data_IF_226440410599
#
_entry.id   IF_226440410599
#
_cell.length_a   1.000
_cell.length_b   1.000
_cell.length_c   1.000
_cell.angle_alpha   90.00
_cell.angle_beta   90.00
_cell.angle_gamma   90.00
#
_symmetry.space_group_name_H-M   'P 1'
#
loop_
_entity.id
_entity.type
_entity.pdbx_description
1 polymer ?
#
# COMPACT_ATOMS: atom_id res chain seq x y z
N UNK A 1 -24.30 77.79 16.63
CA UNK A 1 -23.88 77.55 15.60
C UNK A 1 -22.58 76.45 16.14
N UNK A 2 -22.37 75.50 15.20
CA UNK A 2 -21.40 74.03 15.73
C UNK A 2 -21.76 73.25 16.50
N UNK A 3 -22.77 72.50 15.62
CA UNK A 3 -23.14 70.94 15.67
C UNK A 3 -21.83 69.93 15.66
N UNK A 4 -22.04 68.92 16.35
CA UNK A 4 -20.87 68.11 16.42
C UNK A 4 -20.82 67.05 15.18
N UNK A 5 -20.00 66.67 14.55
CA UNK A 5 -20.44 65.74 13.84
C UNK A 5 -20.46 64.21 14.49
N UNK A 6 -21.86 63.67 14.18
CA UNK A 6 -21.91 62.23 13.94
C UNK A 6 -20.92 61.67 13.67
N UNK A 7 -19.84 60.73 13.91
CA UNK A 7 -19.44 59.25 13.42
C UNK A 7 -20.56 58.64 12.90
N UNK A 8 -20.22 57.91 11.85
CA UNK A 8 -20.92 56.52 11.37
C UNK A 8 -20.38 55.11 12.32
N UNK A 9 -21.44 54.55 13.02
CA UNK A 9 -21.71 53.61 13.43
C UNK A 9 -21.03 52.78 12.02
N UNK A 10 -19.78 51.92 11.89
CA UNK A 10 -19.64 51.36 11.61
C UNK A 10 -19.90 49.58 11.94
N UNK A 11 -20.97 49.02 11.36
CA UNK A 11 -21.19 47.82 11.61
C UNK A 11 -20.25 47.06 11.96
N UNK A 12 -19.53 46.77 13.47
CA UNK A 12 -18.66 45.54 13.62
C UNK A 12 -19.56 44.14 12.82
N UNK A 13 -19.15 44.03 11.80
CA UNK A 13 -19.25 42.90 11.48
C UNK A 13 -18.07 42.06 12.05
N UNK A 14 -18.37 42.01 13.38
CA UNK A 14 -17.43 40.71 13.76
C UNK A 14 -18.34 39.55 13.43
N UNK A 15 -18.15 39.37 12.62
CA UNK A 15 -18.48 38.13 12.17
C UNK A 15 -17.92 36.97 13.42
N UNK A 16 -18.76 36.92 14.36
CA UNK A 16 -18.74 35.75 15.02
C UNK A 16 -18.39 34.16 14.51
N UNK A 17 -17.23 33.56 14.62
CA UNK A 17 -17.06 32.38 14.83
C UNK A 17 -17.74 31.40 15.24
N UNK A 18 -18.59 31.97 16.19
CA UNK A 18 -19.51 30.92 16.31
C UNK A 18 -20.42 30.35 15.36
N UNK A 19 -19.80 28.98 15.81
CA UNK A 19 -21.14 27.68 15.25
C UNK A 19 -20.38 27.39 13.56
N UNK A 20 -19.10 26.93 13.47
CA UNK A 20 -18.86 25.51 13.19
C UNK A 20 -18.83 24.81 13.91
N UNK A 21 -20.11 23.72 13.79
CA UNK A 21 -19.83 22.35 15.01
C UNK A 21 -18.66 21.64 14.57
N UNK A 22 -18.29 20.71 15.68
CA UNK A 22 -16.95 20.27 15.74
C UNK A 22 -17.21 18.86 14.93
N UNK A 23 -18.26 18.49 14.32
CA UNK A 23 -18.32 17.42 13.48
C UNK A 23 -17.93 18.32 11.79
N UNK A 24 -18.31 19.43 11.72
CA UNK A 24 -17.49 19.77 10.57
C UNK A 24 -16.31 20.12 9.91
N UNK A 25 -16.04 20.41 11.26
CA UNK A 25 -14.37 20.56 11.43
C UNK A 25 -13.78 19.04 11.43
N UNK A 26 -14.16 18.17 11.83
CA UNK A 26 -13.47 16.89 11.78
C UNK A 26 -13.90 16.38 10.10
N UNK A 27 -15.01 16.65 9.57
CA UNK A 27 -15.40 16.47 7.68
C UNK A 27 -13.94 17.19 7.60
N UNK A 28 -13.72 18.38 7.71
CA UNK A 28 -12.68 19.42 6.80
C UNK A 28 -11.28 18.86 6.86
N UNK A 29 -10.98 18.35 8.17
CA UNK A 29 -9.73 17.98 8.79
C UNK A 29 -9.34 16.58 8.15
N UNK A 30 -11.05 15.68 7.96
CA UNK A 30 -10.80 14.47 7.32
C UNK A 30 -10.50 14.47 5.93
N UNK A 31 -10.62 15.52 5.28
CA UNK A 31 -10.76 16.13 3.75
C UNK A 31 -9.32 16.05 3.65
N UNK A 32 -9.13 17.49 4.38
CA UNK A 32 -7.50 17.55 4.32
C UNK A 32 -6.24 16.47 4.77
N UNK A 33 -6.65 15.76 5.45
CA UNK A 33 -5.90 14.33 5.38
C UNK A 33 -6.35 13.58 3.74
N UNK A 34 -7.15 13.53 3.55
CA UNK A 34 -7.37 12.89 2.06
C UNK A 34 -6.55 13.35 1.25
N UNK A 35 -6.08 14.80 1.06
CA UNK A 35 -5.71 15.92 0.14
C UNK A 35 -4.20 15.96 0.42
N UNK A 36 -3.65 15.43 1.86
CA UNK A 36 -2.03 14.82 2.25
C UNK A 36 -2.22 16.74 2.78
N UNK A 37 -2.97 17.28 2.95
CA UNK A 37 -2.84 19.19 3.06
C UNK A 37 -1.97 18.93 4.59
N UNK A 38 -1.08 18.49 5.40
CA UNK A 38 -0.87 17.98 6.41
C UNK A 38 -0.41 19.99 7.53
N UNK A 39 0.21 20.43 6.44
CA UNK A 39 0.06 21.94 6.92
C UNK A 39 -0.70 22.82 7.16
N UNK A 40 -1.88 22.49 6.35
CA UNK A 40 -3.59 23.32 6.94
C UNK A 40 -4.30 22.63 8.15
N UNK A 41 -3.79 21.27 8.43
CA UNK A 41 -4.38 20.74 9.40
C UNK A 41 -3.45 20.99 10.58
N UNK A 42 -2.25 21.12 10.71
CA UNK A 42 -1.25 21.92 11.83
C UNK A 42 -1.68 23.40 11.96
N UNK A 43 -1.86 24.35 10.89
CA UNK A 43 -2.37 25.27 11.07
C UNK A 43 -3.54 25.47 11.97
N UNK A 44 -4.91 24.61 11.50
CA UNK A 44 -6.22 24.36 12.17
C UNK A 44 -5.71 24.18 13.46
N UNK A 45 -4.92 23.61 14.20
CA UNK A 45 -4.92 23.06 15.29
C UNK A 45 -4.04 24.06 16.28
N UNK A 46 -3.71 24.98 15.67
CA UNK A 46 -3.08 26.35 16.31
C UNK A 46 -3.83 27.24 16.01
N UNK A 47 -5.44 27.28 16.01
CA UNK A 47 -6.08 28.72 15.82
C UNK A 47 -6.76 28.17 17.32
N UNK A 48 -6.98 27.66 18.06
CA UNK A 48 -7.89 27.11 18.95
C UNK A 48 -7.54 25.78 19.86
N UNK A 49 -7.84 25.74 21.37
CA UNK A 49 -8.03 25.19 21.83
C UNK A 49 -8.67 24.12 21.27
N UNK A 50 -9.93 24.17 21.48
CA UNK A 50 -10.97 23.25 20.51
C UNK A 50 -10.93 22.05 19.61
N UNK A 51 -10.31 23.27 18.88
CA UNK A 51 -9.47 22.47 17.28
C UNK A 51 -8.97 21.86 17.41
N UNK A 52 -7.50 22.30 18.43
CA UNK A 52 -6.57 21.16 18.71
C UNK A 52 -7.04 19.80 19.27
N UNK A 53 -7.85 20.02 20.23
CA UNK A 53 -8.61 18.63 20.80
C UNK A 53 -9.59 17.58 19.50
N UNK A 54 -10.19 18.42 18.85
CA UNK A 54 -10.38 17.71 17.85
C UNK A 54 -9.92 17.59 16.25
N UNK A 55 -9.03 18.00 16.01
CA UNK A 55 -8.11 17.48 14.81
C UNK A 55 -7.36 16.65 15.33
N UNK A 56 -6.02 17.04 16.55
CA UNK A 56 -5.15 16.00 17.03
C UNK A 56 -4.97 14.65 16.75
N UNK A 57 -6.55 13.81 17.08
CA UNK A 57 -6.44 12.65 17.22
C UNK A 57 -6.60 12.17 15.19
N UNK A 58 -6.90 12.82 14.09
CA UNK A 58 -6.71 12.82 13.21
C UNK A 58 -5.12 13.20 12.58
N UNK A 59 -4.40 13.98 12.80
CA UNK A 59 -3.06 14.23 12.63
C UNK A 59 -2.37 13.08 13.22
N UNK A 60 -2.41 12.58 14.72
CA UNK A 60 -1.85 11.49 14.90
C UNK A 60 -2.25 9.89 14.63
N UNK A 61 -3.45 9.99 13.92
CA UNK A 61 -3.97 8.10 13.03
C UNK A 61 -2.71 7.69 12.44
N UNK A 62 -2.02 8.46 11.76
CA UNK A 62 -0.82 8.20 11.13
C UNK A 62 0.11 9.25 11.51
N UNK A 63 1.13 8.08 11.80
CA UNK A 63 2.62 8.41 11.97
C UNK A 63 3.59 8.26 11.20
N UNK A 64 4.18 8.72 10.60
CA UNK A 64 5.43 8.58 9.55
C UNK A 64 6.71 9.20 10.03
N UNK A 65 8.00 8.18 10.23
CA UNK A 65 8.86 8.17 11.11
C UNK A 65 10.10 7.68 10.00
N UNK A 66 10.37 8.52 9.17
CA UNK A 66 11.48 8.38 8.11
C UNK A 66 12.59 8.41 8.13
N UNK A 67 13.54 8.80 9.43
CA UNK A 67 14.70 9.17 9.98
C UNK A 67 15.03 8.88 11.49
N UNK A 68 16.06 9.00 11.42
CA UNK A 68 16.67 8.60 13.09
C UNK A 68 16.16 9.53 14.07
N UNK A 69 16.26 11.04 13.58
CA UNK A 69 15.88 12.12 13.72
C UNK A 69 14.27 11.85 14.27
N UNK A 70 13.83 11.65 13.54
CA UNK A 70 11.76 11.57 13.28
C UNK A 70 11.48 10.76 14.68
N UNK A 71 12.34 9.62 14.38
CA UNK A 71 12.25 8.23 15.59
C UNK A 71 12.43 9.17 17.21
N UNK A 72 13.73 10.45 16.95
CA UNK A 72 13.88 10.11 19.00
C UNK A 72 13.20 11.00 19.02
N UNK A 73 12.48 12.09 18.11
CA UNK A 73 11.53 13.69 18.24
C UNK A 73 10.24 12.51 18.53
N UNK A 74 10.02 11.67 18.36
CA UNK A 74 8.17 10.96 18.52
C UNK A 74 8.91 10.26 19.70
N UNK A 75 9.92 9.59 20.04
CA UNK A 75 10.06 8.96 21.44
C UNK A 75 10.15 9.75 22.53
N UNK A 76 10.54 10.68 22.32
CA UNK A 76 10.79 12.22 23.62
C UNK A 76 9.44 13.03 23.76
N UNK A 77 8.19 12.89 22.42
CA UNK A 77 7.21 13.16 22.72
C UNK A 77 5.93 12.36 23.21
N UNK A 78 6.31 10.95 23.00
CA UNK A 78 5.84 10.27 23.79
C UNK A 78 6.01 9.80 24.95
N UNK A 79 7.21 10.00 25.80
CA UNK A 79 7.94 10.22 26.94
C UNK A 79 7.36 10.93 27.64
N UNK A 80 6.22 12.30 27.15
CA UNK A 80 5.90 12.91 28.05
C UNK A 80 4.50 13.29 27.64
N UNK A 81 3.93 12.56 27.12
CA UNK A 81 2.68 12.80 26.39
C UNK A 81 1.61 11.42 25.99
N UNK A 82 2.57 10.20 25.96
CA UNK A 82 1.96 9.26 25.37
C UNK A 82 0.42 8.84 26.12
N UNK A 83 0.29 8.82 27.71
CA UNK A 83 -1.13 8.96 27.84
C UNK A 83 -2.38 9.49 27.18
N UNK A 84 -2.15 10.58 26.36
CA UNK A 84 -2.92 11.16 25.44
C UNK A 84 -2.99 11.22 24.01
N UNK A 85 -1.72 10.42 23.42
CA UNK A 85 -1.35 10.26 22.12
C UNK A 85 -1.50 9.11 21.63
N UNK A 86 -0.88 8.19 22.72
CA UNK A 86 -1.32 6.62 22.31
C UNK A 86 -2.35 6.51 21.68
N UNK A 87 -3.31 6.19 21.95
CA UNK A 87 -4.48 6.06 21.74
C UNK A 87 -5.26 6.51 20.04
N UNK A 88 -4.35 7.60 19.86
CA UNK A 88 -4.90 8.33 18.27
C UNK A 88 -4.45 7.38 17.74
N UNK A 89 -3.09 6.52 18.21
CA UNK A 89 -1.98 6.36 16.89
C UNK A 89 -2.67 4.75 16.26
N UNK A 90 -2.79 4.46 15.00
CA UNK A 90 -3.46 3.13 14.26
C UNK A 90 -2.76 2.76 13.48
N UNK A 91 -1.66 3.48 12.52
CA UNK A 91 -1.20 3.88 11.58
C UNK A 91 0.50 4.34 12.21
N UNK A 92 1.47 3.63 12.37
CA UNK A 92 2.69 4.07 12.37
C UNK A 92 3.51 3.20 11.35
N UNK A 93 4.69 4.13 10.88
CA UNK A 93 5.85 3.87 9.47
C UNK A 93 6.61 4.39 10.38
N UNK A 94 7.92 3.35 10.38
CA UNK A 94 9.49 3.83 10.60
C UNK A 94 10.08 3.19 9.33
N UNK A 95 10.74 4.35 8.69
CA UNK A 95 11.28 4.48 7.79
C UNK A 95 10.50 3.99 6.50
N UNK A 96 10.79 3.53 5.37
CA UNK A 96 9.89 3.90 4.00
C UNK A 96 10.32 2.76 3.07
N UNK A 97 9.52 2.16 2.34
CA UNK A 97 10.38 1.62 1.09
C UNK A 97 9.74 2.06 -0.41
N UNK A 98 10.58 2.24 -1.20
CA UNK A 98 10.49 3.03 -2.75
C UNK A 98 10.30 1.40 -3.51
N UNK A 99 10.87 0.43 -3.52
CA UNK A 99 10.53 -0.63 -4.25
C UNK A 99 10.44 -1.79 -3.41
N UNK A 100 10.28 -2.87 -3.60
CA UNK A 100 10.37 -4.28 -2.48
C UNK A 100 11.80 -4.61 -2.32
N UNK A 101 12.64 -3.90 -3.30
CA UNK A 101 14.61 -4.20 -3.03
C UNK A 101 15.44 -2.96 -2.08
N UNK A 102 14.27 -1.62 -2.13
CA UNK A 102 14.57 -0.61 -1.89
C UNK A 102 13.92 0.05 -0.17
N UNK A 103 14.46 -0.90 0.67
CA UNK A 103 14.14 -0.14 1.79
C UNK A 103 14.95 0.98 2.11
N UNK A 104 14.11 2.37 2.81
CA UNK A 104 14.80 3.10 3.49
C UNK A 104 14.95 3.08 4.89
N UNK A 105 15.84 2.28 5.44
CA UNK A 105 15.99 1.30 6.38
C UNK A 105 16.27 2.63 7.93
N UNK A 106 15.36 2.64 8.71
CA UNK A 106 16.11 3.49 9.45
C UNK A 106 17.19 2.85 10.43
N UNK A 107 18.49 3.29 10.43
CA UNK A 107 19.56 3.34 11.79
C UNK A 107 19.12 3.46 12.94
N UNK A 108 18.88 2.42 14.10
CA UNK A 108 18.77 2.85 15.28
C UNK A 108 20.11 2.35 16.56
N UNK A 109 20.45 3.45 17.33
CA UNK A 109 20.73 3.24 18.45
C UNK A 109 20.19 2.02 19.17
N UNK A 110 21.28 1.40 19.81
CA UNK A 110 19.96 0.28 21.43
C UNK A 110 19.72 1.23 21.82
N UNK A 111 19.90 2.82 22.05
CA UNK A 111 19.48 3.24 23.16
C UNK A 111 17.74 3.68 22.92
N UNK A 112 17.74 4.39 21.58
CA UNK A 112 17.05 4.61 21.29
C UNK A 112 16.02 3.77 20.31
N UNK A 113 16.32 2.75 20.13
CA UNK A 113 15.38 1.56 19.79
C UNK A 113 14.49 0.47 21.33
N UNK A 114 15.31 0.89 21.94
CA UNK A 114 14.60 0.77 23.54
C UNK A 114 13.32 1.90 24.06
N UNK A 115 14.04 3.23 23.81
CA UNK A 115 12.91 4.11 24.15
C UNK A 115 11.85 4.39 22.81
N UNK A 116 12.08 3.56 21.84
CA UNK A 116 11.23 3.15 20.77
C UNK A 116 9.80 1.73 21.29
N UNK A 117 10.84 1.16 21.88
CA UNK A 117 10.31 -0.29 21.68
C UNK A 117 9.02 0.37 23.57
N UNK A 118 10.02 1.29 24.19
CA UNK A 118 8.85 1.62 24.90
C UNK A 118 7.89 2.37 24.66
N UNK A 119 7.72 3.84 23.73
CA UNK A 119 6.76 4.14 22.83
C UNK A 119 5.73 3.56 22.19
N UNK A 120 6.26 2.35 22.01
CA UNK A 120 4.94 1.21 21.64
C UNK A 120 3.86 0.48 22.24
N UNK A 121 4.97 0.40 23.55
CA UNK A 121 3.94 -0.13 24.60
C UNK A 121 2.83 0.65 24.74
N UNK A 122 3.17 1.50 24.40
CA UNK A 122 1.96 3.02 24.92
C UNK A 122 0.58 3.17 23.36
N UNK A 123 0.75 2.28 22.59
CA UNK A 123 -0.04 2.37 21.43
C UNK A 123 -0.48 1.46 21.51
N UNK A 124 -2.11 1.01 21.95
CA UNK A 124 -3.17 0.01 22.07
C UNK A 124 -4.17 -0.26 20.91
N UNK A 125 -3.91 1.23 20.00
CA UNK A 125 -4.96 0.86 18.64
C UNK A 125 -3.93 0.83 17.57
N UNK A 126 -2.90 0.36 17.78
CA UNK A 126 -1.72 0.24 16.58
C UNK A 126 -2.42 -0.85 15.44
N UNK A 127 -2.82 -0.69 14.38
CA UNK A 127 -3.30 -1.55 13.33
C UNK A 127 -2.24 -1.75 12.51
N UNK A 128 -1.69 -0.83 12.19
CA UNK A 128 -1.01 -0.70 10.72
C UNK A 128 0.63 -0.77 11.20
N UNK A 129 1.58 -1.45 10.90
CA UNK A 129 3.02 -0.74 11.15
C UNK A 129 3.56 -1.78 9.90
N UNK A 130 4.56 -0.09 9.43
CA UNK A 130 5.77 -0.86 8.38
C UNK A 130 7.02 -0.21 9.37
N UNK A 131 7.75 -1.32 9.17
CA UNK A 131 9.16 -1.33 9.90
C UNK A 131 10.39 -1.71 9.41
N UNK A 132 10.63 -0.58 8.58
CA UNK A 132 12.04 -0.64 7.56
C UNK A 132 13.00 -0.19 8.49
N UNK A 133 13.53 -0.95 9.39
CA UNK A 133 14.82 -0.88 10.21
C UNK A 133 16.10 -1.89 9.84
N UNK A 134 17.38 -0.76 10.16
CA UNK A 134 18.44 -2.75 10.79
C UNK A 134 17.62 -3.47 11.30
N UNK A 135 18.42 -4.91 11.66
CA UNK A 135 18.09 -6.10 11.90
C UNK A 135 18.38 -6.06 13.28
N UNK A 136 19.75 -5.02 14.03
CA UNK A 136 19.75 -5.36 15.41
C UNK A 136 18.82 -3.85 15.68
N UNK A 137 18.39 -2.93 15.49
CA UNK A 137 17.06 -2.09 15.89
C UNK A 137 16.02 -3.04 15.98
N UNK A 138 15.66 -3.72 15.38
CA UNK A 138 14.42 -4.32 14.95
C UNK A 138 14.59 -5.81 16.39
N UNK A 139 16.00 -6.29 16.67
CA UNK A 139 15.44 -7.51 17.38
C UNK A 139 15.71 -6.50 19.02
N UNK A 140 16.19 -5.34 19.19
CA UNK A 140 15.78 -4.50 20.64
C UNK A 140 14.95 -3.58 20.40
N UNK A 141 14.10 -3.49 19.72
CA UNK A 141 12.67 -2.86 19.51
C UNK A 141 11.54 -3.65 19.47
N UNK A 142 11.47 -4.84 18.58
CA UNK A 142 10.77 -5.58 18.72
C UNK A 142 10.44 -7.48 19.74
N UNK A 143 11.54 -7.87 20.23
CA UNK A 143 11.61 -8.79 21.81
C UNK A 143 11.29 -8.38 22.43
N UNK A 144 11.16 -7.32 23.34
CA UNK A 144 9.96 -7.07 24.33
C UNK A 144 8.54 -7.36 24.26
N UNK A 145 8.43 -7.23 23.25
CA UNK A 145 6.77 -6.60 23.07
C UNK A 145 6.44 -7.96 22.13
N UNK A 146 7.14 -8.84 21.87
CA UNK A 146 6.31 -10.31 21.45
C UNK A 146 5.84 -11.15 22.59
N UNK A 147 6.69 -10.77 23.90
CA UNK A 147 5.95 -11.92 24.87
C UNK A 147 4.44 -11.11 25.07
N UNK A 148 4.50 -10.01 25.48
CA UNK A 148 2.94 -9.41 25.79
C UNK A 148 2.63 -8.09 24.96
N UNK A 149 2.25 -8.30 23.58
CA UNK A 149 2.03 -7.18 22.71
C UNK A 149 0.98 -6.02 23.02
N UNK A 150 1.63 -5.25 23.00
CA UNK A 150 0.50 -3.99 23.73
C UNK A 150 -0.72 -3.48 22.58
N UNK A 151 -0.95 -4.22 21.26
CA UNK A 151 -1.56 -4.09 20.69
C UNK A 151 -1.49 -5.05 19.38
N UNK A 152 -2.69 -5.05 18.26
CA UNK A 152 -3.23 -6.66 17.68
C UNK A 152 -3.31 -5.89 16.35
N UNK A 153 -1.82 -6.30 15.34
CA UNK A 153 -1.56 -5.94 14.01
C UNK A 153 -2.83 -6.32 13.26
N UNK A 154 -3.37 -5.53 12.44
CA UNK A 154 -4.08 -6.00 11.17
C UNK A 154 -3.68 -6.40 9.56
N UNK A 155 -2.65 -5.50 9.38
CA UNK A 155 -1.00 -4.90 8.65
C UNK A 155 0.06 -4.99 9.23
N UNK A 156 1.08 -5.64 8.29
CA UNK A 156 2.08 -5.78 8.85
C UNK A 156 3.18 -5.59 7.33
N UNK A 157 4.05 -4.67 7.04
CA UNK A 157 4.87 -4.50 6.05
C UNK A 157 6.21 -4.20 6.93
N UNK A 158 7.11 -5.10 6.02
CA UNK A 158 8.45 -5.41 6.91
C UNK A 158 9.30 -5.81 6.42
N UNK A 159 11.11 -5.61 6.32
CA UNK A 159 11.89 -6.41 5.32
C UNK A 159 11.89 -7.83 6.12
N UNK A 160 12.19 -8.85 4.74
CA UNK A 160 12.68 -10.21 5.70
C UNK A 160 14.32 -9.96 5.98
N UNK A 161 13.97 -10.07 7.60
CA UNK A 161 15.78 -9.98 8.34
C UNK A 161 16.28 -11.59 8.66
N UNK A 162 15.26 -13.03 8.21
CA UNK A 162 15.74 -14.29 8.93
C UNK A 162 15.87 -14.47 10.05
N UNK A 163 15.59 -13.19 11.33
CA UNK A 163 15.94 -13.18 12.71
C UNK A 163 14.84 -14.21 13.57
N UNK A 164 15.16 -14.66 14.32
CA UNK A 164 14.17 -15.44 15.49
C UNK A 164 12.83 -14.22 15.90
N UNK A 165 13.40 -12.92 15.82
CA UNK A 165 12.43 -11.85 16.70
C UNK A 165 11.54 -11.61 15.32
N UNK A 166 12.05 -11.69 14.05
CA UNK A 166 11.11 -11.71 13.07
C UNK A 166 9.75 -12.11 12.91
N UNK A 167 9.89 -13.71 13.59
CA UNK A 167 9.24 -14.54 13.15
C UNK A 167 8.48 -14.76 14.61
N UNK A 168 9.32 -14.87 15.84
CA UNK A 168 8.15 -14.34 17.51
C UNK A 168 7.16 -13.09 17.17
N UNK A 169 7.35 -12.20 16.57
CA UNK A 169 6.85 -11.14 16.32
C UNK A 169 5.36 -11.61 15.21
N UNK A 170 5.90 -11.99 13.89
CA UNK A 170 4.73 -12.71 13.34
C UNK A 170 3.92 -13.75 14.23
N UNK A 171 4.47 -14.56 15.19
CA UNK A 171 3.50 -15.55 15.63
C UNK A 171 2.76 -14.59 17.16
N UNK A 172 3.41 -13.80 17.76
CA UNK A 172 2.61 -13.06 18.40
C UNK A 172 1.34 -12.26 17.65
N UNK A 173 1.04 -12.18 16.25
CA UNK A 173 -0.05 -11.20 15.78
C UNK A 173 -0.95 -12.09 15.02
N UNK A 174 -1.48 -13.24 15.44
CA UNK A 174 -2.57 -14.16 14.97
C UNK A 174 -3.54 -13.26 14.19
N UNK A 175 -4.01 -12.09 14.42
CA UNK A 175 -5.02 -11.20 13.74
C UNK A 175 -4.47 -9.99 12.65
N UNK A 176 -3.27 -10.50 11.83
CA UNK A 176 -3.10 -9.63 10.84
C UNK A 176 -3.34 -10.57 9.24
N UNK A 177 -3.73 -9.61 8.89
CA UNK A 177 -4.57 -9.98 7.53
C UNK A 177 -4.24 -9.47 6.34
N UNK A 178 -3.31 -8.33 6.37
CA UNK A 178 -2.41 -7.97 5.53
C UNK A 178 -0.78 -8.27 5.49
N UNK A 179 0.26 -9.09 4.98
CA UNK A 179 1.03 -8.79 4.98
C UNK A 179 2.26 -8.71 4.01
N UNK A 180 2.90 -7.59 3.96
CA UNK A 180 4.30 -7.23 2.99
C UNK A 180 5.16 -7.96 3.71
N UNK A 181 6.10 -8.77 2.82
CA UNK A 181 7.38 -9.04 3.27
C UNK A 181 8.20 -8.48 2.09
N UNK A 182 8.81 -8.10 1.99
CA UNK A 182 10.29 -7.11 1.57
C UNK A 182 11.29 -7.93 1.37
N UNK A 183 12.46 -8.50 0.62
CA UNK A 183 13.20 -9.07 0.61
C UNK A 183 14.28 -8.94 -0.15
N UNK A 184 15.58 -8.54 0.50
CA UNK A 184 16.80 -8.30 -0.03
C UNK A 184 18.00 -9.86 -0.56
N UNK A 185 17.08 -11.04 0.12
CA UNK A 185 18.12 -12.24 0.18
C UNK A 185 17.59 -12.93 0.16
N UNK A 186 18.17 -14.54 -1.05
CA UNK A 186 17.41 -15.42 -1.55
C UNK A 186 16.76 -16.56 -0.59
N UNK A 187 17.96 -17.04 0.03
CA UNK A 187 18.38 -17.51 1.17
C UNK A 187 17.51 -17.46 2.42
N UNK A 188 17.19 -16.46 3.15
CA UNK A 188 15.96 -16.25 4.03
C UNK A 188 14.70 -16.87 3.99
N UNK A 189 14.46 -16.59 2.71
CA UNK A 189 13.16 -16.81 1.56
C UNK A 189 12.70 -18.38 1.69
N UNK A 190 13.76 -19.14 1.19
CA UNK A 190 13.43 -20.30 1.38
C UNK A 190 13.48 -21.03 3.01
N UNK A 191 14.07 -20.82 3.89
CA UNK A 191 13.70 -20.49 5.26
C UNK A 191 12.21 -20.43 6.05
N UNK A 192 12.07 -19.11 5.82
CA UNK A 192 10.81 -18.92 6.09
C UNK A 192 9.55 -19.59 4.99
N UNK A 193 9.76 -19.71 3.82
CA UNK A 193 8.88 -20.80 3.11
C UNK A 193 8.87 -22.17 3.53
N UNK A 194 9.65 -22.90 3.78
CA UNK A 194 9.69 -23.84 5.02
C UNK A 194 8.76 -23.82 6.07
N UNK A 195 9.23 -23.02 6.98
CA UNK A 195 8.39 -23.10 8.16
C UNK A 195 6.84 -22.25 7.95
N UNK A 196 6.65 -21.69 7.12
CA UNK A 196 4.86 -21.32 6.53
C UNK A 196 4.64 -22.58 6.12
N UNK A 197 5.13 -23.20 5.13
CA UNK A 197 4.42 -24.37 4.83
C UNK A 197 4.47 -25.32 5.92
N UNK A 198 4.91 -26.02 6.73
CA UNK A 198 4.93 -26.49 7.62
C UNK A 198 3.84 -26.31 8.99
N UNK A 199 3.41 -24.96 9.42
CA UNK A 199 2.82 -24.50 10.23
C UNK A 199 1.39 -23.63 9.62
N UNK A 200 0.58 -24.12 8.91
CA UNK A 200 -0.86 -23.43 7.98
C UNK A 200 -1.63 -22.83 8.94
N UNK A 201 -1.53 -23.12 10.63
CA UNK A 201 -2.23 -22.08 11.20
C UNK A 201 -1.60 -21.00 11.78
N UNK A 202 0.21 -20.88 11.17
CA UNK A 202 0.96 -19.34 11.64
C UNK A 202 0.06 -18.62 10.52
N UNK A 203 -0.43 -17.61 11.33
CA UNK A 203 -1.19 -16.19 10.68
C UNK A 203 -2.63 -16.70 9.72
N UNK A 204 -3.53 -17.41 10.91
CA UNK A 204 -4.65 -18.11 10.20
C UNK A 204 -5.97 -17.38 10.05
N UNK A 205 -5.50 -15.49 9.92
CA UNK A 205 -6.44 -14.44 9.48
C UNK A 205 -5.95 -14.34 8.17
N UNK A 206 -4.86 -14.38 7.84
CA UNK A 206 -4.15 -14.03 6.43
C UNK A 206 -5.31 -14.22 5.09
N UNK A 207 -5.22 -12.68 4.85
CA UNK A 207 -6.40 -12.51 3.50
C UNK A 207 -5.96 -12.24 2.67
N UNK A 208 -4.51 -11.31 2.53
CA UNK A 208 -3.47 -10.85 1.74
C UNK A 208 -2.24 -10.91 2.17
N UNK A 209 -1.46 -10.88 1.00
CA UNK A 209 0.50 -11.44 1.07
C UNK A 209 0.94 -10.58 -0.07
N UNK A 210 1.59 -9.74 0.02
CA UNK A 210 2.48 -9.64 -0.79
C UNK A 210 4.12 -10.09 -0.63
N UNK A 211 4.80 -10.69 -1.61
CA UNK A 211 6.11 -11.75 -1.18
C UNK A 211 6.30 -11.84 -2.54
N UNK A 212 7.63 -12.62 -2.63
CA UNK A 212 8.39 -13.14 -3.91
C UNK A 212 7.68 -14.57 -3.63
N UNK A 213 7.97 -15.03 -4.84
CA UNK A 213 7.31 -16.44 -5.55
C UNK A 213 7.58 -17.49 -4.37
N UNK A 214 8.85 -17.24 -3.80
CA UNK A 214 9.35 -17.95 -3.09
C UNK A 214 9.05 -18.53 -1.91
N UNK A 215 8.41 -17.42 -0.84
CA UNK A 215 7.47 -17.36 -0.18
C UNK A 215 6.18 -17.12 -0.20
N UNK A 216 5.45 -17.29 -0.97
CA UNK A 216 3.94 -16.84 -1.67
C UNK A 216 4.03 -18.96 -1.48
N UNK A 217 4.66 -19.82 -2.20
CA UNK A 217 4.35 -21.02 -1.96
C UNK A 217 4.45 -21.75 -1.03
N UNK A 218 5.22 -21.13 0.11
CA UNK A 218 4.73 -21.71 1.33
C UNK A 218 3.56 -20.89 2.19
N UNK A 219 3.61 -19.64 1.94
CA UNK A 219 2.37 -18.71 2.55
C UNK A 219 1.00 -19.31 2.05
N UNK A 220 0.77 -19.04 0.61
CA UNK A 220 -0.80 -18.88 0.46
C UNK A 220 -1.44 -20.88 0.82
N UNK A 221 -0.75 -22.09 0.31
CA UNK A 221 -1.83 -23.18 0.76
C UNK A 221 -2.18 -22.93 2.54
N UNK A 222 -3.70 -23.76 1.94
CA UNK A 222 -4.28 -24.27 3.53
C UNK A 222 -4.56 -22.55 4.33
N UNK A 223 -4.52 -21.59 3.64
CA UNK A 223 -5.02 -20.66 4.57
C UNK A 223 -6.12 -19.44 3.75
N UNK A 224 -6.66 -18.51 4.14
CA UNK A 224 -7.85 -18.28 3.24
C UNK A 224 -7.16 -16.72 2.89
N UNK A 225 -6.24 -17.12 1.90
CA UNK A 225 -5.92 -15.86 1.28
C UNK A 225 -6.37 -15.46 -0.37
N UNK A 226 -6.96 -14.74 -0.54
CA UNK A 226 -7.77 -14.38 -1.82
C UNK A 226 -7.26 -13.11 -2.44
N UNK A 227 -6.39 -12.40 -1.65
CA UNK A 227 -5.09 -11.63 -2.79
C UNK A 227 -3.78 -11.93 -2.28
N UNK A 228 -3.19 -11.93 -3.97
CA UNK A 228 -1.83 -12.29 -4.07
C UNK A 228 -1.08 -11.42 -4.55
N UNK A 229 0.02 -10.48 -4.20
CA UNK A 229 0.75 -9.59 -4.94
C UNK A 229 2.14 -10.27 -5.29
N UNK A 230 2.11 -10.71 -6.12
CA UNK A 230 3.72 -11.45 -6.98
C UNK A 230 4.70 -10.08 -6.69
N UNK A 231 6.05 -10.38 -6.00
CA UNK A 231 6.86 -9.96 -6.36
C UNK A 231 8.26 -10.42 -7.67
N UNK A 232 7.60 -9.77 -8.69
CA UNK A 232 9.15 -10.43 -10.00
C UNK A 232 10.12 -9.88 -9.77
N UNK A 233 10.93 -9.17 -9.28
CA UNK A 233 12.15 -8.65 -9.15
C UNK A 233 13.37 -9.35 -8.84
N UNK A 234 12.99 -10.74 -8.42
CA UNK A 234 13.83 -11.89 -7.93
C UNK A 234 14.01 -12.77 -8.79
N UNK A 235 13.13 -12.78 -9.94
CA UNK A 235 13.53 -13.52 -11.09
C UNK A 235 14.99 -13.43 -12.11
N UNK A 236 15.28 -12.24 -11.51
CA UNK A 236 16.47 -11.98 -12.41
C UNK A 236 17.83 -12.37 -11.55
N UNK A 237 18.42 -12.95 -12.44
CA UNK A 237 19.66 -12.68 -12.82
C UNK A 237 20.81 -14.11 -11.62
N UNK A 238 20.68 -14.36 -10.74
CA UNK A 238 21.65 -14.99 -10.37
C UNK A 238 21.49 -17.32 -10.91
N UNK A 239 20.94 -17.07 -11.81
CA UNK A 239 20.77 -18.77 -12.46
C UNK A 239 20.85 -18.77 -14.06
N UNK A 240 21.63 -18.12 -14.54
CA UNK A 240 21.09 -18.42 -16.07
C UNK A 240 20.32 -19.70 -16.85
N UNK A 241 19.47 -20.33 -15.84
CA UNK A 241 19.04 -21.54 -16.28
C UNK A 241 17.82 -21.93 -15.72
N UNK A 242 17.84 -20.67 -14.63
CA UNK A 242 16.47 -20.98 -14.09
C UNK A 242 15.36 -19.81 -14.42
N UNK A 243 14.87 -19.42 -15.54
CA UNK A 243 14.22 -19.06 -16.67
C UNK A 243 12.71 -19.20 -16.78
N UNK A 244 12.42 -20.35 -16.30
CA UNK A 244 11.17 -21.43 -16.75
C UNK A 244 10.63 -21.45 -15.03
N UNK A 245 9.74 -20.46 -14.90
CA UNK A 245 9.10 -21.26 -13.35
C UNK A 245 7.91 -22.18 -14.20
N UNK A 246 8.70 -23.15 -13.76
CA UNK A 246 7.81 -24.55 -13.51
C UNK A 246 6.26 -24.52 -12.86
N UNK A 247 5.52 -25.37 -13.95
CA UNK A 247 3.96 -25.66 -12.94
C UNK A 247 4.15 -25.85 -11.94
N UNK A 248 5.27 -26.42 -11.03
CA UNK A 248 5.04 -26.91 -9.85
C UNK A 248 5.04 -25.46 -8.85
N UNK A 249 5.54 -24.12 -9.37
CA UNK A 249 6.09 -22.83 -8.67
C UNK A 249 4.34 -22.53 -8.62
N UNK A 250 3.75 -22.53 -9.49
CA UNK A 250 1.97 -21.54 -9.60
C UNK A 250 1.09 -22.58 -9.26
N UNK A 251 0.92 -23.59 -9.36
CA UNK A 251 0.08 -24.63 -8.48
C UNK A 251 -0.10 -24.30 -7.16
N UNK A 252 0.43 -24.46 -6.15
CA UNK A 252 0.52 -24.04 -4.49
C UNK A 252 -0.03 -22.07 -4.27
N UNK A 253 0.45 -21.55 -5.36
CA UNK A 253 -0.18 -20.16 -5.55
C UNK A 253 -1.48 -20.14 -5.44
N UNK A 254 -1.65 -20.47 -6.91
CA UNK A 254 -3.07 -20.36 -7.25
C UNK A 254 -4.42 -21.24 -6.77
N UNK A 255 -3.93 -22.55 -6.67
CA UNK A 255 -4.99 -23.25 -5.92
C UNK A 255 -4.47 -23.78 -4.48
N UNK A 256 -4.03 -23.18 -4.07
CA UNK A 256 -3.30 -23.85 -2.39
C UNK A 256 -4.28 -23.30 -1.37
N UNK A 257 -4.60 -22.01 -1.45
CA UNK A 257 -5.67 -21.18 -0.42
C UNK A 257 -7.03 -22.34 -0.19
N UNK A 258 -7.82 -21.72 0.99
CA UNK A 258 -8.93 -22.24 1.70
C UNK A 258 -10.00 -21.54 0.35
N UNK A 259 -9.76 -20.20 -0.02
CA UNK A 259 -10.81 -19.42 -0.73
C UNK A 259 -10.43 -19.11 -1.97
N UNK A 260 -10.95 -19.03 -3.29
CA UNK A 260 -10.81 -18.43 -3.85
C UNK A 260 -9.98 -17.37 -4.36
N UNK A 261 -9.01 -17.19 -5.51
CA UNK A 261 -8.15 -15.71 -5.50
C UNK A 261 -8.79 -15.60 -6.17
N UNK A 262 -9.21 -13.59 -5.65
CA UNK A 262 -10.31 -12.91 -6.44
C UNK A 262 -9.05 -11.61 -6.94
N UNK A 263 -7.94 -11.47 -5.79
CA UNK A 263 -6.77 -10.54 -6.64
C UNK A 263 -5.82 -10.97 -6.54
N UNK A 264 -5.30 -10.92 -7.89
CA UNK A 264 -3.50 -11.15 -8.41
C UNK A 264 -3.08 -9.87 -8.63
N UNK A 265 -1.60 -9.18 -8.19
CA UNK A 265 -1.20 -8.26 -8.58
C UNK A 265 0.41 -8.85 -8.91
N UNK A 266 1.15 -7.84 -9.14
CA UNK A 266 2.38 -8.02 -9.57
C UNK A 266 3.66 -7.01 -9.47
N UNK A 267 4.63 -7.02 -8.59
CA UNK A 267 5.27 -5.88 -8.53
C UNK A 267 6.53 -6.08 -9.93
N UNK A 268 6.44 -5.50 -11.15
CA UNK A 268 7.60 -5.33 -11.86
C UNK A 268 8.45 -4.28 -11.96
N UNK A 269 9.82 -4.70 -12.39
CA UNK A 269 11.19 -3.86 -12.50
C UNK A 269 11.27 -3.78 -14.01
N UNK A 270 11.83 -2.59 -14.78
CA UNK A 270 12.13 -2.96 -15.73
C UNK A 270 12.96 -3.64 -16.23
N UNK A 271 13.86 -4.15 -15.15
CA UNK A 271 15.03 -4.52 -15.29
C UNK A 271 14.72 -6.14 -15.35
N UNK A 272 13.36 -6.37 -15.52
CA UNK A 272 12.96 -8.00 -15.36
C UNK A 272 11.84 -8.29 -16.77
N UNK A 273 12.11 -9.79 -16.89
CA UNK A 273 11.63 -9.95 -18.03
C UNK A 273 10.11 -9.68 -17.42
N UNK A 274 9.19 -9.53 -18.52
CA UNK A 274 7.58 -9.80 -17.77
C UNK A 274 7.17 -10.99 -17.73
N UNK A 275 6.39 -11.17 -16.21
CA UNK A 275 6.12 -12.06 -15.99
C UNK A 275 4.63 -12.88 -16.32
N UNK A 276 3.88 -11.63 -17.32
CA UNK A 276 2.66 -12.05 -17.67
C UNK A 276 2.37 -13.43 -18.84
N UNK A 277 3.23 -13.17 -19.54
CA UNK A 277 3.37 -14.63 -20.90
C UNK A 277 3.22 -16.11 -19.54
N UNK A 278 4.03 -16.08 -18.57
CA UNK A 278 3.76 -17.52 -17.86
C UNK A 278 2.76 -17.25 -16.51
N UNK A 279 2.39 -16.34 -16.18
CA UNK A 279 1.48 -16.04 -15.40
C UNK A 279 0.05 -16.03 -15.95
N UNK A 280 -0.30 -15.44 -16.86
CA UNK A 280 -1.95 -15.44 -17.43
C UNK A 280 -2.43 -17.35 -18.29
N UNK A 281 -1.24 -17.42 -18.83
CA UNK A 281 -1.34 -19.24 -18.99
C UNK A 281 -1.68 -20.10 -17.63
N UNK A 282 -0.45 -19.62 -16.57
CA UNK A 282 -1.10 -20.46 -15.70
C UNK A 282 -2.00 -20.01 -14.91
N UNK A 283 -3.14 -19.20 -14.61
CA UNK A 283 -3.98 -18.31 -14.11
C UNK A 283 -5.30 -19.29 -14.84
N UNK A 284 -4.95 -19.47 -15.94
CA UNK A 284 -6.22 -20.38 -16.94
C UNK A 284 -6.28 -21.75 -16.81
N UNK A 285 -4.59 -22.42 -16.78
CA UNK A 285 -4.44 -23.75 -16.44
C UNK A 285 -5.23 -24.15 -15.28
N UNK A 286 -5.18 -23.24 -14.18
CA UNK A 286 -5.90 -23.19 -12.81
C UNK A 286 -7.01 -22.77 -12.52
N UNK A 287 -7.22 -22.83 -13.75
CA UNK A 287 -8.91 -22.16 -13.40
C UNK A 287 -9.37 -21.20 -12.13
N UNK A 288 -8.37 -20.49 -12.42
CA UNK A 288 -8.56 -19.05 -10.93
C UNK A 288 -8.99 -18.13 -12.03
N UNK A 289 -9.18 -17.98 -13.28
CA UNK A 289 -9.77 -16.95 -14.61
C UNK A 289 -11.10 -16.73 -14.23
N UNK A 290 -11.36 -17.89 -14.07
CA UNK A 290 -12.62 -17.82 -13.53
C UNK A 290 -13.26 -16.65 -12.37
N UNK A 291 -12.19 -16.97 -11.34
CA UNK A 291 -12.64 -16.16 -9.51
C UNK A 291 -11.83 -14.92 -9.93
N UNK A 292 -11.18 -14.89 -10.11
CA UNK A 292 -10.09 -13.34 -10.48
C UNK A 292 -11.07 -12.23 -10.92
N UNK A 293 -11.21 -10.97 -9.82
CA UNK A 293 -12.01 -10.26 -10.31
C UNK A 293 -11.23 -9.02 -10.27
N UNK A 294 -9.48 -9.01 -9.60
CA UNK A 294 -9.07 -8.13 -10.04
C UNK A 294 -7.43 -8.32 -10.29
N UNK A 295 -6.92 -7.24 -11.53
CA UNK A 295 -5.46 -7.65 -11.42
C UNK A 295 -5.15 -6.52 -11.01
N UNK A 296 -3.60 -6.69 -10.13
CA UNK A 296 -2.92 -5.33 -10.27
C UNK A 296 -1.52 -5.48 -10.90
N UNK A 297 -1.12 -4.28 -11.01
CA UNK A 297 0.70 -3.91 -11.61
C UNK A 297 1.11 -2.93 -11.13
N UNK A 298 1.82 -2.84 -10.34
CA UNK A 298 2.93 -1.65 -10.05
C UNK A 298 4.17 -1.93 -10.24
N UNK A 299 4.25 -0.56 -11.22
CA UNK A 299 5.56 -1.07 -11.91
C UNK A 299 7.28 -0.09 -11.07
N UNK A 300 8.16 -0.82 -10.81
CA UNK A 300 9.16 0.06 -10.65
C UNK A 300 9.55 0.75 -11.79
N UNK A 301 9.54 2.38 -12.04
CA UNK A 301 9.99 2.88 -13.36
C UNK A 301 11.60 3.10 -12.41
N UNK A 302 12.26 2.84 -12.94
CA UNK A 302 13.75 3.48 -12.92
C UNK A 302 14.05 4.62 -13.14
N UNK A 303 14.62 5.37 -12.75
CA UNK A 303 15.18 7.03 -12.67
C UNK A 303 16.11 6.87 -13.65
N UNK A 304 16.18 7.82 -14.73
CA UNK A 304 15.32 8.25 -15.69
C UNK A 304 14.03 8.12 -15.96
N UNK A 305 12.81 8.31 -15.48
CA UNK A 305 11.98 7.66 -16.19
C UNK A 305 11.29 8.53 -17.09
N UNK A 306 11.33 8.59 -18.32
CA UNK A 306 11.21 9.01 -19.36
C UNK A 306 10.17 9.37 -20.28
N UNK A 307 9.08 10.26 -20.30
CA UNK A 307 7.96 10.23 -21.39
C UNK A 307 7.37 8.63 -22.62
N UNK A 308 8.82 9.23 -22.84
CA UNK A 308 8.98 7.64 -24.04
C UNK A 308 8.84 6.75 -23.28
N UNK A 309 9.65 5.85 -22.22
CA UNK A 309 9.49 5.01 -21.26
C UNK A 309 8.47 4.46 -20.64
N UNK A 310 7.84 5.31 -20.21
CA UNK A 310 5.91 5.58 -20.09
C UNK A 310 5.12 4.74 -21.21
N UNK A 311 5.34 5.47 -22.33
CA UNK A 311 4.58 5.44 -23.55
C UNK A 311 4.85 3.59 -24.07
N UNK A 312 6.30 3.59 -24.03
CA UNK A 312 6.58 2.08 -24.35
C UNK A 312 5.65 1.16 -23.54
N UNK A 313 5.94 1.12 -22.55
CA UNK A 313 5.38 0.44 -21.19
C UNK A 313 3.96 0.18 -21.36
N UNK A 314 3.27 1.53 -21.66
CA UNK A 314 1.54 1.47 -21.68
C UNK A 314 1.36 0.46 -23.17
N UNK A 315 2.20 0.57 -24.31
CA UNK A 315 1.60 -0.29 -25.47
C UNK A 315 1.99 -1.53 -24.99
N UNK A 316 2.64 -1.75 -24.35
CA UNK A 316 3.18 -3.11 -24.35
C UNK A 316 1.90 -4.14 -23.18
N UNK A 317 1.29 -2.83 -22.04
CA UNK A 317 0.20 -3.11 -21.13
C UNK A 317 -1.12 -3.38 -22.28
N UNK A 318 -1.24 -2.49 -23.32
CA UNK A 318 -2.42 -2.80 -24.30
C UNK A 318 -2.32 -3.81 -24.90
N UNK A 319 -1.10 -4.34 -25.46
CA UNK A 319 -0.62 -5.84 -26.30
C UNK A 319 -0.79 -6.97 -25.33
N UNK A 320 -0.79 -6.75 -24.19
CA UNK A 320 -1.27 -7.58 -23.12
C UNK A 320 -2.77 -8.13 -22.85
N UNK A 321 -3.61 -7.63 -23.28
CA UNK A 321 -5.32 -7.39 -23.03
C UNK A 321 -6.06 -7.86 -23.73
N UNK A 322 -5.14 -8.64 -24.79
CA UNK A 322 -5.33 -9.54 -25.47
C UNK A 322 -5.03 -11.30 -24.60
N UNK A 323 -4.06 -10.98 -24.24
CA UNK A 323 -4.14 -12.26 -23.69
C UNK A 323 -4.96 -12.56 -22.02
N UNK A 324 -5.73 -11.85 -21.83
CA UNK A 324 -6.88 -11.78 -20.84
C UNK A 324 -8.15 -12.52 -21.51
N UNK A 325 -8.34 -12.31 -22.69
CA UNK A 325 -9.72 -13.60 -22.98
C UNK A 325 -9.99 -14.76 -22.56
N UNK A 326 -10.99 -14.29 -22.08
CA UNK A 326 -11.74 -15.57 -21.60
C UNK A 326 -11.67 -15.26 -19.80
N UNK A 327 -11.18 -14.22 -19.14
CA UNK A 327 -11.59 -14.04 -17.98
C UNK A 327 -13.38 -13.77 -17.68
N UNK A 328 -13.77 -14.45 -16.92
CA UNK A 328 -15.19 -14.35 -16.97
C UNK A 328 -15.76 -13.35 -15.85
N UNK A 329 -14.91 -13.15 -14.46
CA UNK A 329 -15.21 -12.10 -13.68
C UNK A 329 -14.36 -11.30 -13.50
N UNK A 330 -13.41 -10.92 -14.67
CA UNK A 330 -12.36 -9.76 -14.37
C UNK A 330 -13.09 -8.47 -14.41
N UNK A 331 -13.19 -7.90 -13.42
CA UNK A 331 -13.82 -6.57 -13.33
C UNK A 331 -12.94 -4.99 -13.31
N UNK A 332 -11.62 -5.13 -12.69
CA UNK A 332 -10.70 -4.39 -12.71
C UNK A 332 -9.67 -4.81 -12.78
N UNK A 333 -8.78 -3.56 -13.39
CA UNK A 333 -7.30 -3.75 -14.00
C UNK A 333 -6.78 -2.45 -13.46
N UNK A 334 -5.35 -2.54 -12.90
CA UNK A 334 -4.90 -1.26 -12.51
C UNK A 334 -3.41 -1.29 -12.51
N UNK A 335 -2.86 -0.78 -13.66
CA UNK A 335 -1.31 -0.06 -13.77
C UNK A 335 -1.04 1.17 -12.91
N UNK A 336 -0.14 0.63 -11.79
CA UNK A 336 0.16 1.52 -10.59
C UNK A 336 1.58 2.14 -11.52
N UNK A 337 2.14 3.65 -10.80
CA UNK A 337 3.59 3.47 -10.73
C UNK A 337 4.14 3.49 -8.99
N UNK A 338 5.17 2.94 -8.63
CA UNK A 338 5.48 3.07 -7.65
C UNK A 338 5.38 4.73 -6.90
N UNK A 339 5.32 4.48 -5.75
CA UNK A 339 5.03 5.89 -4.90
C UNK A 339 6.32 6.60 -4.96
N UNK A 340 5.59 8.08 -5.29
CA UNK A 340 7.08 9.18 -5.92
C UNK A 340 7.04 9.33 -6.71
N UNK A 341 6.45 8.96 -7.88
CA UNK A 341 6.39 9.62 -9.25
C UNK A 341 5.10 9.86 -9.80
N UNK A 342 4.08 10.59 -9.86
CA UNK A 342 2.95 11.12 -10.28
C UNK A 342 2.81 11.13 -11.76
N UNK A 343 2.25 10.68 -12.80
CA UNK A 343 2.16 11.17 -14.15
C UNK A 343 0.94 12.45 -13.89
N UNK A 344 0.54 13.46 -14.44
CA UNK A 344 0.22 14.11 -14.98
C UNK A 344 -1.04 13.48 -15.36
N UNK A 345 -2.06 13.38 -14.89
CA UNK A 345 -3.98 12.75 -15.60
C UNK A 345 -3.73 13.38 -16.58
N UNK A 346 -3.39 14.44 -17.47
CA UNK A 346 -3.28 14.64 -18.92
C UNK A 346 -2.54 13.69 -19.57
N UNK A 347 -1.30 13.71 -19.17
CA UNK A 347 -0.49 13.02 -19.97
C UNK A 347 -0.93 11.51 -20.28
N UNK A 348 -1.15 10.89 -19.25
CA UNK A 348 -1.94 9.33 -19.02
C UNK A 348 -2.87 9.52 -20.74
N UNK A 349 -4.14 10.62 -20.42
CA UNK A 349 -5.02 10.60 -20.55
C UNK A 349 -4.60 10.45 -22.32
N UNK A 350 -3.67 11.50 -22.82
CA UNK A 350 -2.78 11.84 -23.99
C UNK A 350 -2.46 10.26 -24.73
N UNK A 351 -1.62 9.87 -23.89
CA UNK A 351 -1.06 8.32 -24.32
C UNK A 351 -1.80 7.33 -24.39
N UNK A 352 -3.02 7.31 -23.61
CA UNK A 352 -3.62 6.49 -24.09
C UNK A 352 -4.50 6.66 -25.11
N UNK A 353 -5.03 7.84 -25.16
CA UNK A 353 -5.78 8.00 -26.27
C UNK A 353 -5.29 8.13 -27.93
N UNK A 354 -3.96 7.75 -27.96
CA UNK A 354 -3.04 8.11 -28.97
C UNK A 354 -2.59 6.81 -28.82
N UNK A 355 -3.29 5.58 -28.19
CA UNK A 355 -2.60 4.21 -28.23
C UNK A 355 -4.20 3.47 -28.96
N UNK A 356 -4.78 4.29 -29.11
CA UNK A 356 -6.24 3.83 -29.94
C UNK A 356 -7.00 2.89 -28.93
N UNK A 357 -8.45 2.47 -29.49
CA UNK A 357 -9.78 2.58 -28.08
C UNK A 357 -9.96 1.41 -27.04
N UNK A 358 -9.64 2.13 -25.99
CA UNK A 358 -10.20 1.46 -24.95
C UNK A 358 -11.15 0.38 -24.90
N UNK A 359 -12.25 0.69 -25.87
CA UNK A 359 -12.98 -0.06 -25.98
C UNK A 359 -12.56 -1.73 -26.26
N UNK A 360 -11.57 -1.82 -27.57
CA UNK A 360 -10.67 -2.95 -27.60
C UNK A 360 -11.04 -3.27 -26.29
N UNK A 361 -10.34 -2.93 -24.94
CA UNK A 361 -10.12 -4.05 -23.94
C UNK A 361 -11.49 -4.77 -23.48
N UNK A 362 -12.87 -4.29 -23.60
CA UNK A 362 -14.11 -4.70 -23.47
C UNK A 362 -14.51 -5.82 -24.38
N UNK A 363 -14.07 -5.88 -25.45
CA UNK A 363 -13.92 -6.56 -26.49
C UNK A 363 -13.05 -8.04 -26.25
N UNK A 364 -11.77 -7.98 -25.35
CA UNK A 364 -11.19 -9.14 -24.55
C UNK A 364 -11.84 -9.32 -23.71
N UNK A 365 -12.27 -8.64 -22.79
CA UNK A 365 -12.59 -8.69 -21.10
C UNK A 365 -14.13 -7.92 -21.28
N UNK A 366 -15.49 -8.43 -21.37
CA UNK A 366 -16.64 -7.89 -21.27
C UNK A 366 -17.22 -7.85 -20.16
N UNK A 367 -16.72 -8.10 -18.91
CA UNK A 367 -16.60 -8.11 -17.52
C UNK A 367 -15.89 -7.15 -17.23
N UNK A 368 -15.13 -5.95 -17.85
CA UNK A 368 -14.14 -5.18 -16.93
C UNK A 368 -15.14 -4.25 -16.66
N UNK A 369 -15.35 -3.47 -15.82
CA UNK A 369 -16.21 -2.70 -14.93
C UNK A 369 -15.19 -1.08 -14.88
N UNK A 370 -13.85 -1.44 -14.43
CA UNK A 370 -13.01 -0.47 -14.03
C UNK A 370 -11.53 -0.59 -14.63
N UNK A 371 -10.69 0.47 -15.57
CA UNK A 371 -9.68 0.17 -15.79
C UNK A 371 -8.68 1.54 -15.26
N UNK A 372 -8.01 1.62 -14.69
CA UNK A 372 -6.78 2.65 -13.91
C UNK A 372 -5.44 2.28 -14.44
N UNK A 373 -4.68 3.37 -14.77
CA UNK A 373 -3.13 3.98 -15.30
C UNK A 373 -2.92 4.83 -14.76
N UNK A 374 -1.64 4.60 -13.67
CA UNK A 374 -1.03 5.97 -13.15
C UNK A 374 -1.91 6.34 -12.49
N UNK A 375 -2.60 5.92 -11.46
CA UNK A 375 -3.39 6.81 -10.86
C UNK A 375 -4.84 7.31 -11.35
N UNK A 376 -4.31 7.24 -12.79
CA UNK A 376 -6.12 7.80 -13.56
C UNK A 376 -7.49 6.63 -14.27
N UNK A 377 -8.42 7.13 -13.34
CA UNK A 377 -9.33 5.92 -13.86
C UNK A 377 -9.53 6.67 -15.93
N UNK A 378 -9.75 5.23 -16.33
CA UNK A 378 -9.74 4.92 -17.61
C UNK A 378 -10.94 5.73 -18.03
N UNK A 379 -11.51 6.49 -18.78
CA UNK A 379 -13.31 6.74 -18.83
C UNK A 379 -13.73 5.28 -20.13
N UNK A 380 -14.26 4.88 -19.80
CA UNK A 380 -15.28 4.02 -20.68
C UNK A 380 -15.67 4.95 -21.48
N UNK A 381 -16.36 5.49 -22.66
CA UNK A 381 -16.65 5.54 -23.77
C UNK A 381 -17.58 4.46 -23.54
N UNK A 382 -18.43 4.93 -22.63
CA UNK A 382 -20.16 4.31 -22.70
C UNK A 382 -20.28 5.49 -24.20
N UNK A 383 -20.57 4.42 -25.00
CA UNK A 383 -20.75 4.72 -27.13
C UNK A 383 -21.69 5.75 -26.46
N UNK A 384 -21.37 6.60 -27.37
CA UNK A 384 -21.90 7.99 -27.88
C UNK A 384 -23.18 7.42 -28.89
N UNK A 385 -23.93 5.94 -28.46
CA UNK A 385 -25.36 6.29 -29.42
C UNK A 385 -25.72 7.47 -29.66
N UNK A 386 -25.23 8.42 -29.91
CA UNK A 386 -25.59 9.03 -31.04
C UNK A 386 -26.63 8.49 -32.04
N UNK A 387 -27.41 7.90 -31.79
CA UNK A 387 -28.88 7.65 -32.92
C UNK A 387 -28.19 8.34 -34.23
N UNK A 388 -27.96 7.28 -34.86
CA UNK A 388 -28.40 7.27 -36.74
C UNK A 388 -29.85 7.07 -36.59
N UNK A 389 -30.41 8.38 -36.19
CA UNK A 389 -31.74 8.60 -36.32
C UNK A 389 -31.57 9.53 -37.74
N UNK A 390 -32.01 9.79 -38.99
CA UNK A 390 -32.78 10.90 -39.41
C UNK A 390 -31.10 11.36 -40.62
N UNK A 391 -31.40 10.63 -41.75
CA UNK A 391 -30.65 11.20 -42.53
C UNK A 391 -30.72 10.14 -43.93
#
# INVERSE_FOLDING_TARGET
MLSAPTTPHLPQVLLSMTMIPPELWRLIAYELQIQQNRQSLLNLCLTSVALNNHITPILYGCVDLFTTKSVNLFCRTFAEFAARLGPYIQTLRIGSYHSYRQWHRVELSTPLAEDLSAALKLMPNLRDLTAAMMTVGLSTCFDPLVLNPPFSLQKLAIPLTGTRTFYELLKSQPSIKDLHIGSEHTLGEYDFSHCLSTQPQFLPNLTSITAPISILKGAVPKRPISTVMIVTELLDWTDPGVTIIARSIWEPILCGSQVPITTIGIYHSPHSDDPWDQLIPAIKQFGVDKTLQRIKVVETLDPPVTEWSKQETLSQRVNQMKILKGFDQLESLEFSEMPGISSPASDVMRWVGGMGNITAWKKHVPSLQQAKMYGVSLPWLEAWSIDNVSG
#
